data_IF_826151187164
#
_entry.id   IF_826151187164
#
_cell.length_a   1.000
_cell.length_b   1.000
_cell.length_c   1.000
_cell.angle_alpha   90.00
_cell.angle_beta   90.00
_cell.angle_gamma   90.00
#
_symmetry.space_group_name_H-M   'P 1'
#
loop_
_entity.id
_entity.type
_entity.pdbx_description
1 polymer ?
#
# COMPACT_ATOMS: atom_id res chain seq x y z
N UNK A 1 -12.50 -1.34 -14.45
CA UNK A 1 -11.02 -1.80 -13.40
C UNK A 1 -10.69 -0.27 -13.45
N UNK A 2 -10.15 -0.51 -12.13
CA UNK A 2 -9.31 1.56 -11.84
C UNK A 2 -7.86 1.10 -11.21
N UNK A 3 -7.30 2.03 -11.76
CA UNK A 3 -5.86 1.83 -11.42
C UNK A 3 -5.32 3.04 -10.18
N UNK A 4 -4.54 2.26 -9.29
CA UNK A 4 -4.21 2.72 -8.17
C UNK A 4 -2.81 3.32 -7.39
N UNK A 5 -2.34 4.46 -7.45
CA UNK A 5 -0.81 4.59 -6.94
C UNK A 5 -0.42 4.30 -5.56
N UNK A 6 -0.44 3.91 -4.83
CA UNK A 6 0.10 4.11 -3.55
C UNK A 6 1.37 4.17 -2.86
N UNK A 7 1.61 5.30 -2.18
CA UNK A 7 3.00 5.41 -2.30
C UNK A 7 2.96 6.04 -0.30
N UNK A 8 4.07 5.34 -0.29
CA UNK A 8 4.51 5.93 1.47
C UNK A 8 4.59 7.32 1.27
N UNK A 9 4.48 7.86 2.86
CA UNK A 9 4.04 9.09 3.14
C UNK A 9 5.43 9.09 4.06
N UNK A 10 5.29 8.48 5.03
CA UNK A 10 6.40 8.28 6.53
C UNK A 10 6.88 6.91 6.29
N UNK A 11 8.18 6.93 6.27
CA UNK A 11 9.04 5.90 7.39
C UNK A 11 8.42 5.43 8.46
N UNK A 12 8.37 4.11 8.24
CA UNK A 12 8.24 3.49 9.66
C UNK A 12 9.12 1.84 9.73
N UNK A 13 9.31 2.15 10.90
CA UNK A 13 10.57 0.38 11.05
C UNK A 13 9.42 0.06 12.20
N UNK A 14 9.71 -1.21 12.24
CA UNK A 14 8.24 -2.00 13.03
C UNK A 14 8.48 -3.06 12.63
N UNK A 15 8.50 -4.19 13.80
CA UNK A 15 8.78 -5.99 13.67
C UNK A 15 9.72 -6.50 12.72
N UNK A 16 11.26 -5.27 12.30
CA UNK A 16 11.95 -5.72 11.59
C UNK A 16 11.65 -5.20 10.40
N UNK A 17 10.54 -4.65 9.89
CA UNK A 17 10.47 -4.55 8.69
C UNK A 17 11.16 -2.60 8.66
N UNK A 18 11.61 -2.51 7.30
CA UNK A 18 11.49 -0.85 7.06
C UNK A 18 11.20 -0.70 5.99
N UNK A 19 10.20 0.27 6.12
CA UNK A 19 9.16 1.01 4.86
C UNK A 19 9.66 2.28 5.11
N UNK A 20 10.55 2.57 3.49
CA UNK A 20 10.89 4.05 3.36
C UNK A 20 9.74 4.62 2.63
N UNK A 21 10.34 6.52 2.99
CA UNK A 21 9.25 7.41 2.42
C UNK A 21 9.63 7.33 0.68
N UNK A 22 8.16 7.19 -0.09
CA UNK A 22 8.79 7.21 -1.64
C UNK A 22 8.62 5.98 -2.51
N UNK A 23 9.01 4.88 -1.57
CA UNK A 23 8.03 3.75 -1.67
C UNK A 23 7.06 3.48 -2.12
N UNK A 24 6.25 3.34 -3.45
CA UNK A 24 5.30 3.28 -4.16
C UNK A 24 4.87 1.93 -5.00
N UNK A 25 3.97 1.09 -5.03
CA UNK A 25 3.12 0.42 -5.94
C UNK A 25 1.65 0.68 -6.61
N UNK A 26 1.75 0.21 -7.44
CA UNK A 26 0.43 0.33 -8.03
C UNK A 26 -0.40 -1.30 -8.23
N UNK A 27 -1.65 -0.71 -7.68
CA UNK A 27 -2.60 -1.91 -7.63
C UNK A 27 -3.85 -1.79 -8.41
N UNK A 28 -4.59 -2.66 -9.31
CA UNK A 28 -5.30 -2.89 -10.24
C UNK A 28 -6.25 -3.23 -9.48
N UNK A 29 -7.86 -2.51 -9.21
CA UNK A 29 -8.81 -3.00 -8.77
C UNK A 29 -9.90 -3.10 -9.87
N UNK A 30 -11.16 -4.01 -9.29
CA UNK A 30 -12.29 -4.14 -10.33
C UNK A 30 -13.24 -3.10 -9.87
N UNK A 31 -13.15 -2.38 -8.82
CA UNK A 31 -13.86 -1.65 -7.97
C UNK A 31 -13.14 0.09 -8.19
N UNK A 32 -13.93 1.28 -7.87
CA UNK A 32 -13.76 2.37 -8.03
C UNK A 32 -13.13 2.93 -6.43
N UNK A 33 -13.51 1.79 -5.57
CA UNK A 33 -13.00 1.57 -4.25
C UNK A 33 -11.96 2.12 -3.87
N UNK A 34 -11.38 2.92 -2.52
CA UNK A 34 -10.25 3.06 -2.04
C UNK A 34 -9.24 1.69 -1.92
N UNK A 35 -8.44 1.14 -2.34
CA UNK A 35 -7.76 -0.24 -2.16
C UNK A 35 -7.34 -0.44 -0.82
N UNK A 36 -7.36 0.81 -0.18
CA UNK A 36 -6.62 0.74 1.12
C UNK A 36 -7.50 0.06 2.40
N UNK A 37 -9.04 0.77 1.97
CA UNK A 37 -10.13 0.39 2.62
C UNK A 37 -10.93 -0.73 2.26
N UNK A 38 -10.72 -1.37 1.29
CA UNK A 38 -11.20 -2.36 0.68
C UNK A 38 -11.08 -4.07 1.34
N UNK A 39 -11.23 -4.84 1.56
CA UNK A 39 -10.59 -6.12 2.07
C UNK A 39 -9.63 -5.88 3.17
N UNK A 40 -9.39 -4.80 4.39
CA UNK A 40 -8.48 -4.59 4.73
C UNK A 40 -7.14 -4.12 4.42
N UNK A 41 -7.43 -3.93 3.24
CA UNK A 41 -6.30 -3.36 2.51
C UNK A 41 -5.25 -4.46 1.63
N UNK A 42 -5.65 -5.45 1.36
CA UNK A 42 -5.37 -6.72 1.23
C UNK A 42 -4.45 -6.50 -0.18
N UNK A 43 -5.24 -6.15 -1.24
CA UNK A 43 -4.80 -6.08 -2.57
C UNK A 43 -3.18 -4.65 -2.33
N UNK A 44 -3.30 -3.69 -1.65
CA UNK A 44 -2.04 -2.83 -1.31
C UNK A 44 -0.97 -3.94 -0.58
N UNK A 45 -1.86 -4.81 0.06
CA UNK A 45 -0.17 -5.88 1.25
C UNK A 45 0.27 -6.35 -0.13
N UNK A 46 -0.43 -6.88 -0.53
CA UNK A 46 -0.06 -8.06 -2.09
C UNK A 46 0.77 -7.15 -2.61
N UNK A 47 0.28 -5.89 -3.14
CA UNK A 47 1.41 -5.19 -4.18
C UNK A 47 2.64 -5.18 -3.59
N UNK A 48 3.20 -4.74 -2.04
CA UNK A 48 4.33 -4.59 -1.20
C UNK A 48 4.99 -5.93 -1.03
N UNK A 49 4.28 -6.51 -0.63
CA UNK A 49 4.81 -7.97 -1.47
C UNK A 49 5.24 -8.12 -2.18
N UNK A 50 4.92 -8.28 -3.27
CA UNK A 50 4.88 -8.94 -4.61
C UNK A 50 6.59 -7.82 -5.17
N UNK A 51 6.59 -6.50 -5.24
CA UNK A 51 7.44 -5.59 -5.45
C UNK A 51 8.67 -5.48 -4.68
N UNK A 52 8.60 -5.64 -3.29
CA UNK A 52 9.65 -5.20 -2.47
C UNK A 52 9.65 -6.21 -1.49
N UNK A 53 8.85 -7.65 -1.34
CA UNK A 53 9.07 -8.62 -0.65
C UNK A 53 8.74 -8.07 1.30
N UNK A 54 8.05 -6.81 1.24
CA UNK A 54 7.77 -6.56 2.31
C UNK A 54 5.71 -7.13 2.64
N UNK A 55 6.06 -7.15 4.19
CA UNK A 55 4.57 -7.66 4.87
C UNK A 55 3.89 -6.30 5.56
N UNK A 56 3.45 -5.74 4.69
CA UNK A 56 3.09 -4.34 4.66
C UNK A 56 1.81 -4.52 6.29
N UNK A 57 0.88 -5.25 6.34
CA UNK A 57 0.45 -5.25 7.40
C UNK A 57 0.87 -5.90 8.53
N UNK A 58 2.38 -6.60 8.27
CA UNK A 58 2.82 -6.27 9.66
C UNK A 58 3.88 -5.50 9.87
N UNK A 59 3.98 -4.96 9.00
CA UNK A 59 5.01 -3.14 9.02
C UNK A 59 4.09 -2.45 10.01
N UNK A 60 2.57 -2.49 9.63
CA UNK A 60 1.57 -2.01 10.26
C UNK A 60 1.78 -0.59 9.51
N UNK A 61 1.61 -0.24 8.08
CA UNK A 61 0.97 0.35 7.25
C UNK A 61 0.29 0.60 6.36
N UNK A 62 -0.74 -0.32 6.73
CA UNK A 62 -2.06 0.06 6.05
C UNK A 62 -3.03 1.01 6.55
N UNK A 63 -2.98 2.29 6.20
CA UNK A 63 -3.48 2.97 6.93
C UNK A 63 -3.55 4.48 6.13
N UNK A 64 -3.89 5.64 6.11
CA UNK A 64 -3.85 6.83 5.66
C UNK A 64 -2.69 7.87 6.09
N UNK A 65 -2.71 7.68 6.91
CA UNK A 65 -1.44 7.54 7.98
C UNK A 65 -0.02 7.36 7.18
N UNK A 66 -0.07 6.39 6.52
CA UNK A 66 1.50 6.07 6.04
C UNK A 66 1.35 6.35 4.48
N UNK A 67 0.21 5.79 3.90
CA UNK A 67 0.11 5.52 2.75
C UNK A 67 -1.06 7.15 1.73
N UNK A 68 -0.42 7.23 0.36
CA UNK A 68 -1.19 8.15 0.09
C UNK A 68 -1.42 7.44 -1.08
N UNK A 69 -2.85 7.52 -1.35
CA UNK A 69 -3.30 6.70 -2.57
C UNK A 69 -3.98 7.76 -3.21
N UNK A 70 -3.74 7.37 -5.05
CA UNK A 70 -3.82 8.40 -5.83
C UNK A 70 -4.35 7.27 -7.26
N UNK A 71 -5.90 7.53 -7.52
CA UNK A 71 -6.41 6.85 -8.86
C UNK A 71 -5.41 7.60 -9.76
N UNK A 72 -5.02 6.73 -11.03
CA UNK A 72 -4.24 6.94 -11.89
C UNK A 72 -5.12 6.55 -13.28
N UNK A 73 -6.01 5.76 -12.99
CA UNK A 73 -6.33 5.19 -14.44
C UNK A 73 -7.59 4.40 -14.12
#
# INVERSE_FOLDING_TARGET
>A
MALFRVTVKQMKNTNGIRVEKGMRVEVVTNSLSNPLTTNGGQAVADAFYRIYGIDAKRAGILSTAYLDVQRIG
#
